data_IF_409193465984
#
_entry.id   IF_409193465984
#
_cell.length_a   1.000
_cell.length_b   1.000
_cell.length_c   1.000
_cell.angle_alpha   90.00
_cell.angle_beta   90.00
_cell.angle_gamma   90.00
#
_symmetry.space_group_name_H-M   'P 1'
#
loop_
_entity.id
_entity.type
_entity.pdbx_description
1 polymer ?
#
# COMPACT_ATOMS: atom_id res chain seq x y z
N UNK A 1 15.75 14.92 1.42
CA UNK A 1 14.39 14.28 1.09
C UNK A 1 14.05 14.58 -0.59
N UNK A 2 13.61 13.54 -1.00
CA UNK A 2 13.35 13.22 -3.07
C UNK A 2 12.22 14.76 -3.01
N UNK A 3 10.99 14.41 -1.86
CA UNK A 3 9.82 15.26 -1.78
C UNK A 3 10.13 16.72 -2.11
N UNK A 4 11.26 16.65 -1.57
CA UNK A 4 11.49 18.49 -1.00
C UNK A 4 12.55 18.99 -2.23
N UNK A 5 12.78 18.30 -2.68
CA UNK A 5 13.89 18.58 -4.11
C UNK A 5 12.16 18.29 -5.44
N UNK A 6 11.79 17.83 -5.57
CA UNK A 6 10.62 18.08 -6.79
C UNK A 6 9.43 19.18 -5.91
N UNK A 7 9.75 19.70 -4.84
CA UNK A 7 8.21 20.73 -4.67
C UNK A 7 9.56 22.20 -4.96
N UNK A 8 10.78 22.09 -5.13
CA UNK A 8 11.48 23.30 -4.62
C UNK A 8 11.78 23.44 -6.22
N UNK A 9 11.40 22.65 -6.92
CA UNK A 9 11.52 22.46 -8.72
C UNK A 9 10.01 22.70 -9.06
N UNK A 10 9.23 22.93 -8.57
CA UNK A 10 8.02 23.68 -8.86
C UNK A 10 6.94 22.58 -9.43
N UNK A 11 7.26 20.94 -9.24
CA UNK A 11 6.18 20.48 -9.34
C UNK A 11 4.97 20.25 -8.08
N UNK A 12 3.66 19.79 -8.96
CA UNK A 12 2.66 20.39 -8.06
C UNK A 12 2.08 18.97 -7.22
N UNK A 13 2.35 17.86 -8.67
CA UNK A 13 1.71 16.54 -8.15
C UNK A 13 2.96 15.58 -8.42
N UNK A 14 3.48 14.30 -8.26
CA UNK A 14 4.03 12.87 -7.84
C UNK A 14 3.46 12.13 -8.04
N UNK A 15 3.40 10.81 -8.64
CA UNK A 15 3.23 9.58 -8.65
C UNK A 15 4.14 8.98 -7.81
N UNK A 16 4.07 7.72 -7.11
CA UNK A 16 4.72 6.52 -6.31
C UNK A 16 4.44 5.49 -6.92
N UNK A 17 5.22 4.88 -6.54
CA UNK A 17 4.97 3.50 -7.79
C UNK A 17 4.33 2.37 -7.03
N UNK A 18 3.38 2.31 -5.45
CA UNK A 18 2.44 1.36 -4.83
C UNK A 18 1.13 2.01 -5.74
N UNK A 19 0.34 0.37 -5.85
CA UNK A 19 -0.90 0.61 -6.57
C UNK A 19 -2.21 1.19 -5.86
N UNK A 20 -3.24 1.80 -5.79
CA UNK A 20 -4.11 2.58 -4.95
C UNK A 20 -4.83 3.53 -5.98
N UNK A 21 -5.80 4.20 -5.41
CA UNK A 21 -6.52 5.37 -5.43
C UNK A 21 -6.51 6.36 -4.83
N UNK A 22 -5.81 7.37 -5.89
CA UNK A 22 -5.49 8.61 -5.17
C UNK A 22 -6.69 9.47 -5.11
N UNK A 23 -6.18 10.44 -3.70
CA UNK A 23 -7.70 11.62 -3.41
C UNK A 23 -7.11 12.52 -2.54
N UNK A 24 -7.84 13.12 -2.58
CA UNK A 24 -7.49 14.30 -1.94
C UNK A 24 -6.67 14.14 -0.23
N UNK A 25 -6.91 13.18 0.34
CA UNK A 25 -6.55 12.77 1.79
C UNK A 25 -4.75 12.31 1.83
N UNK A 26 -4.46 12.34 -0.11
CA UNK A 26 -3.04 11.60 0.13
C UNK A 26 -1.58 12.81 -0.12
N UNK A 27 -0.94 12.50 0.66
CA UNK A 27 0.44 12.72 -0.31
C UNK A 27 0.27 13.67 -1.75
N UNK A 28 0.22 14.56 -1.89
CA UNK A 28 0.31 14.98 -3.27
C UNK A 28 1.38 14.72 -4.03
N UNK A 29 2.84 14.79 -3.38
CA UNK A 29 4.24 14.20 -3.99
C UNK A 29 4.63 12.44 -4.17
N UNK A 30 3.31 11.37 -3.79
CA UNK A 30 3.32 10.52 -3.54
C UNK A 30 1.92 9.78 -3.76
N UNK A 31 1.29 10.12 -4.87
CA UNK A 31 -0.23 9.84 -5.09
C UNK A 31 0.31 8.15 -5.84
N UNK A 32 -0.67 7.13 -5.21
CA UNK A 32 -0.74 6.25 -5.83
C UNK A 32 -1.00 5.84 -7.24
N UNK A 33 -0.94 4.96 -7.84
CA UNK A 33 -1.02 4.53 -8.96
C UNK A 33 -1.59 2.90 -9.77
N UNK A 34 -2.54 2.76 -10.22
CA UNK A 34 -2.95 1.23 -10.84
C UNK A 34 -1.58 1.19 -12.10
N UNK A 35 -1.16 0.15 -12.40
CA UNK A 35 -0.07 -0.05 -13.49
C UNK A 35 -1.28 -0.52 -14.68
N UNK A 36 -1.75 0.00 -15.88
CA UNK A 36 -1.66 -0.38 -17.15
C UNK A 36 -0.58 -1.32 -18.01
N UNK A 37 -0.23 -2.24 -18.06
CA UNK A 37 0.40 -2.72 -19.47
C UNK A 37 -0.21 -4.26 -19.31
N UNK A 38 0.79 -4.79 -20.50
CA UNK A 38 0.58 -6.57 -20.52
C UNK A 38 0.36 -7.04 -19.96
N UNK A 39 0.65 -6.72 -18.87
CA UNK A 39 0.59 -8.06 -17.97
C UNK A 39 -0.93 -8.01 -16.64
N UNK A 40 -0.90 -6.12 -16.71
CA UNK A 40 -1.84 -6.00 -16.18
C UNK A 40 -3.25 -5.09 -16.90
N UNK A 41 -3.65 -4.82 -18.17
CA UNK A 41 -4.21 -4.39 -19.15
C UNK A 41 -5.50 -5.30 -19.26
N UNK A 42 -5.75 -6.48 -19.02
CA UNK A 42 -6.89 -6.75 -19.30
C UNK A 42 -8.20 -6.11 -18.68
N UNK A 43 -8.94 -5.99 -19.79
CA UNK A 43 -10.40 -5.22 -19.78
C UNK A 43 -11.20 -5.15 -18.16
N UNK A 44 -10.76 -6.97 -17.70
CA UNK A 44 -12.07 -6.75 -16.54
C UNK A 44 -11.36 -6.22 -15.13
N UNK A 45 -10.03 -6.57 -15.21
CA UNK A 45 -8.99 -5.73 -14.13
C UNK A 45 -9.86 -4.13 -14.46
N UNK A 46 -9.12 -3.67 -15.38
CA UNK A 46 -9.66 -2.25 -15.81
C UNK A 46 -10.62 -2.05 -14.84
N UNK A 47 -12.01 -2.74 -15.83
CA UNK A 47 -13.52 -2.06 -14.91
C UNK A 47 -13.33 -2.36 -13.76
N UNK A 48 -13.13 -2.96 -12.85
CA UNK A 48 -12.45 -2.95 -11.28
C UNK A 48 -11.87 -1.83 -10.84
N UNK A 49 -10.41 -1.43 -11.31
CA UNK A 49 -9.98 -0.56 -10.74
C UNK A 49 -10.86 1.01 -11.11
N UNK A 50 -11.71 1.07 -12.26
CA UNK A 50 -12.69 2.16 -12.43
C UNK A 50 -13.68 2.35 -11.27
N UNK A 51 -13.67 1.34 -10.83
CA UNK A 51 -14.76 1.57 -9.70
C UNK A 51 -14.11 0.99 -8.40
N UNK A 52 -13.14 0.95 -8.24
CA UNK A 52 -12.23 1.04 -6.91
C UNK A 52 -12.07 2.37 -6.06
N UNK A 53 -12.19 2.47 -4.76
CA UNK A 53 -12.36 3.78 -3.82
C UNK A 53 -10.99 3.77 -2.76
N UNK A 54 -10.99 4.31 -2.31
CA UNK A 54 -9.60 4.73 -1.34
C UNK A 54 -9.81 3.62 0.21
N UNK A 55 -8.79 2.45 0.41
CA UNK A 55 -8.79 2.02 1.53
C UNK A 55 -7.99 3.31 2.73
N UNK A 56 -8.78 3.62 3.16
CA UNK A 56 -8.96 5.23 3.93
C UNK A 56 -8.27 4.36 5.20
N UNK A 57 -7.19 4.94 5.69
CA UNK A 57 -6.77 5.05 7.45
C UNK A 57 -6.54 5.80 8.01
N UNK A 58 -6.04 5.76 9.13
CA UNK A 58 -5.55 7.37 9.98
C UNK A 58 -4.29 6.77 9.92
N UNK A 59 -3.83 5.73 10.49
CA UNK A 59 -1.75 5.77 10.34
C UNK A 59 -1.54 4.51 9.91
N UNK A 60 -0.36 4.85 9.79
CA UNK A 60 0.87 3.67 9.19
C UNK A 60 2.31 3.62 10.16
N UNK A 61 2.36 2.27 10.42
CA UNK A 61 3.89 2.66 10.61
C UNK A 61 4.50 1.59 10.82
N UNK A 62 5.82 1.80 10.18
CA UNK A 62 6.77 2.57 10.59
C UNK A 62 6.38 3.73 9.04
N UNK A 63 6.53 5.27 9.78
CA UNK A 63 6.46 6.21 8.76
C UNK A 63 7.37 6.56 8.18
N UNK A 64 8.50 6.02 8.54
CA UNK A 64 9.58 5.59 7.57
C UNK A 64 9.74 4.51 6.53
N UNK A 65 9.83 4.96 4.97
CA UNK A 65 9.67 4.25 4.00
C UNK A 65 10.75 3.15 3.88
N UNK A 66 12.18 4.20 3.89
CA UNK A 66 13.80 3.24 4.02
C UNK A 66 13.72 2.52 5.04
N UNK A 67 14.07 1.09 3.95
CA UNK A 67 14.28 0.19 4.79
C UNK A 67 15.88 -0.54 4.74
N UNK A 68 16.21 -1.05 5.96
CA UNK A 68 17.98 -1.27 5.66
C UNK A 68 18.04 -2.97 5.90
N UNK A 69 18.95 -3.48 6.15
CA UNK A 69 18.95 -4.96 6.86
C UNK A 69 18.62 -5.18 7.98
N UNK A 70 18.70 -4.64 8.53
CA UNK A 70 18.20 -4.33 10.35
C UNK A 70 16.86 -4.14 10.62
N UNK A 71 16.47 -3.52 10.02
CA UNK A 71 14.65 -2.91 9.98
C UNK A 71 14.02 -3.65 8.97
N UNK A 72 14.54 -4.83 8.43
CA UNK A 72 14.08 -5.70 6.92
C UNK A 72 13.63 -7.24 7.51
N UNK A 73 12.39 -7.78 7.89
CA UNK A 73 11.04 -7.03 7.43
C UNK A 73 10.53 -5.73 8.24
N UNK A 74 10.21 -4.71 7.61
CA UNK A 74 9.64 -3.81 8.80
C UNK A 74 8.43 -4.61 9.52
N UNK A 75 8.07 -3.73 10.70
CA UNK A 75 6.72 -4.09 11.26
C UNK A 75 5.67 -3.48 10.67
N UNK A 76 4.89 -3.74 10.25
CA UNK A 76 3.66 -3.16 9.71
C UNK A 76 2.71 -3.16 10.25
N UNK A 77 2.39 -1.86 10.95
CA UNK A 77 0.91 -2.12 11.61
C UNK A 77 -0.16 -0.50 11.12
N UNK A 78 -1.15 -0.83 10.98
CA UNK A 78 -2.19 0.14 10.66
C UNK A 78 -3.36 0.34 11.27
N UNK A 79 -3.21 1.43 11.56
CA UNK A 79 -4.95 2.08 12.00
C UNK A 79 -5.90 2.59 11.15
N UNK A 80 -6.80 1.72 11.27
CA UNK A 80 -8.02 2.58 10.24
C UNK A 80 -9.30 3.45 11.08
N UNK A 81 -10.10 4.13 10.71
CA UNK A 81 -11.12 4.85 10.61
C UNK A 81 -12.23 3.97 11.62
N UNK A 82 -12.96 4.26 12.71
CA UNK A 82 -13.82 3.45 13.91
C UNK A 82 -14.59 3.19 12.68
N UNK A 83 -15.39 3.96 11.68
CA UNK A 83 -16.06 4.02 10.75
C UNK A 83 -16.18 2.58 9.88
N UNK A 84 -14.79 1.93 9.18
CA UNK A 84 -14.86 1.05 8.37
C UNK A 84 -15.44 -0.63 8.82
N UNK A 85 -15.91 -0.91 8.49
CA UNK A 85 -16.99 -1.90 8.02
C UNK A 85 -16.21 -3.10 7.64
N UNK A 86 -16.56 -4.31 8.14
CA UNK A 86 -16.13 -5.42 7.44
C UNK A 86 -14.71 -5.95 7.81
N UNK A 87 -13.70 -5.06 8.85
CA UNK A 87 -12.15 -5.03 8.30
C UNK A 87 -11.48 -6.69 8.15
N UNK A 88 -12.47 -7.51 8.74
CA UNK A 88 -11.97 -8.74 8.99
C UNK A 88 -12.09 -9.67 7.62
N UNK A 89 -12.89 -9.17 6.42
CA UNK A 89 -12.98 -8.94 5.25
C UNK A 89 -11.38 -9.02 4.19
N UNK A 90 -10.41 -7.98 4.80
CA UNK A 90 -9.48 -7.12 4.52
C UNK A 90 -8.75 -9.00 4.51
N UNK A 91 -8.04 -8.32 3.00
CA UNK A 91 -6.66 -9.27 2.67
C UNK A 91 -5.35 -8.42 2.18
N UNK A 92 -4.84 -8.50 2.23
CA UNK A 92 -3.36 -7.81 2.37
C UNK A 92 -2.28 -9.07 1.54
N UNK A 93 -1.12 -8.51 0.82
CA UNK A 93 -0.15 -9.50 0.26
C UNK A 93 0.95 -8.34 -0.20
N UNK A 94 2.10 -9.23 0.32
CA UNK A 94 3.45 -8.67 0.29
C UNK A 94 4.01 -9.45 -0.83
N UNK A 95 5.40 -8.62 -1.31
CA UNK A 95 5.90 -8.97 -2.24
C UNK A 95 7.51 -9.38 -1.60
N UNK A 96 7.50 -10.48 -1.15
CA UNK A 96 8.56 -10.92 0.13
C UNK A 96 9.14 -11.90 -0.60
N UNK A 97 10.94 -11.83 -0.31
CA UNK A 97 11.53 -12.99 -1.67
C UNK A 97 11.48 -12.87 -3.03
N UNK A 98 10.78 -11.13 -3.50
CA UNK A 98 10.55 -11.53 -4.68
C UNK A 98 9.27 -11.82 -5.33
N UNK A 99 7.99 -12.48 -4.37
CA UNK A 99 7.28 -13.34 -4.59
C UNK A 99 5.80 -12.80 -3.99
N UNK A 100 4.72 -12.67 -4.70
CA UNK A 100 3.46 -12.92 -3.69
C UNK A 100 2.98 -13.55 -3.42
N UNK A 101 2.84 -13.09 -2.17
CA UNK A 101 1.73 -14.29 -0.60
C UNK A 101 1.49 -13.45 -0.42
N UNK A 102 -0.12 -14.26 0.21
CA UNK A 102 -0.86 -13.33 1.14
C UNK A 102 -0.54 -13.54 2.71
N UNK A 103 -0.51 -12.23 3.04
CA UNK A 103 0.36 -11.95 5.00
C UNK A 103 -0.98 -11.84 5.35
N UNK A 104 -0.53 -12.98 6.59
CA UNK A 104 -1.11 -12.93 8.03
C UNK A 104 -1.63 -11.54 8.53
N UNK A 105 -2.80 -11.58 9.14
CA UNK A 105 -2.95 -10.42 9.75
C UNK A 105 -3.30 -10.62 11.55
N UNK A 106 -2.79 -10.16 12.11
CA UNK A 106 -3.17 -9.99 13.66
C UNK A 106 -3.90 -8.80 13.95
N UNK A 107 -5.03 -8.85 14.59
CA UNK A 107 -5.81 -7.71 14.57
C UNK A 107 -5.62 -7.28 16.51
N UNK A 108 -5.20 -6.26 16.48
CA UNK A 108 -4.38 -6.01 17.55
C UNK A 108 -5.73 -5.09 18.18
N UNK A 109 -6.87 -4.52 17.18
CA UNK A 109 -7.96 -4.08 17.91
C UNK A 109 -8.83 -4.05 17.09
N UNK A 110 -10.52 -3.98 16.75
CA UNK A 110 -11.22 -3.68 15.89
C UNK A 110 -11.00 -3.03 14.92
N UNK A 111 -9.80 -1.89 14.81
CA UNK A 111 -9.71 -0.96 14.07
C UNK A 111 -8.02 -0.97 13.80
N UNK A 112 -8.09 -1.66 14.50
CA UNK A 112 -5.60 -1.73 13.90
C UNK A 112 -5.50 -3.40 13.98
N UNK A 113 -4.75 -3.51 12.96
CA UNK A 113 -4.54 -5.08 12.39
C UNK A 113 -2.48 -4.58 12.34
N UNK A 114 -1.88 -5.44 12.79
CA UNK A 114 -0.65 -5.46 12.19
C UNK A 114 -0.26 -7.01 11.07
N UNK A 115 0.33 -6.50 10.22
CA UNK A 115 0.80 -7.76 8.91
C UNK A 115 1.97 -8.11 9.08
N UNK A 116 2.09 -9.61 9.64
CA UNK A 116 3.10 -10.22 9.58
C UNK A 116 3.97 -11.00 8.43
N UNK A 117 5.00 -9.61 8.17
CA UNK A 117 5.94 -10.47 7.16
C UNK A 117 6.64 -11.88 7.62
N UNK A 118 6.81 -12.38 6.51
CA UNK A 118 7.67 -13.50 7.44
C UNK A 118 8.82 -13.51 6.39
N UNK A 119 9.12 -13.13 5.61
CA UNK A 119 10.42 -13.24 4.59
C UNK A 119 10.98 -11.51 4.54
N UNK A 120 12.20 -11.53 4.63
CA UNK A 120 12.91 -10.26 3.85
C UNK A 120 12.19 -9.37 2.58
N UNK A 121 12.39 -8.43 2.58
CA UNK A 121 12.46 -7.75 0.97
C UNK A 121 13.77 -7.90 0.49
N UNK A 122 13.57 -8.12 -0.77
CA UNK A 122 14.80 -9.00 -1.13
C UNK A 122 15.34 -8.06 -2.60
N UNK A 123 14.28 -7.15 -3.30
CA UNK A 123 14.36 -6.28 -3.85
C UNK A 123 14.24 -4.73 -4.14
N UNK A 124 14.72 -3.72 -4.31
CA UNK A 124 14.76 -2.35 -4.18
C UNK A 124 13.39 -1.99 -3.41
N UNK A 125 12.39 -2.54 -3.77
CA UNK A 125 10.77 -2.38 -3.42
C UNK A 125 10.21 -3.42 -2.83
N UNK A 126 10.05 -3.22 -1.24
CA UNK A 126 9.11 -4.20 -0.87
C UNK A 126 7.73 -3.53 -0.82
N UNK A 127 6.94 -4.29 -1.07
CA UNK A 127 5.47 -3.89 -1.77
C UNK A 127 4.54 -4.58 -0.92
N UNK A 128 3.30 -4.15 -0.29
CA UNK A 128 2.16 -4.38 0.11
C UNK A 128 1.12 -3.87 -0.24
N UNK A 129 0.42 -4.76 -0.79
CA UNK A 129 -0.96 -4.42 -1.10
C UNK A 129 -2.45 -5.07 -0.23
N UNK A 130 -3.36 -3.85 -0.01
CA UNK A 130 -4.51 -4.54 0.96
C UNK A 130 -5.45 -4.00 -0.18
N UNK A 131 -6.61 -4.72 0.00
CA UNK A 131 -7.73 -4.96 -0.39
C UNK A 131 -9.09 -5.32 0.65
N UNK A 132 -10.03 -4.72 0.29
CA UNK A 132 -11.23 -4.67 1.19
C UNK A 132 -12.18 -5.20 -0.24
N UNK A 133 -13.30 -6.15 0.06
CA UNK A 133 -14.68 -5.79 -0.58
C UNK A 133 -15.81 -5.25 -0.28
N UNK A 134 -16.28 -4.61 -0.74
CA UNK A 134 -17.29 -4.14 0.39
C UNK A 134 -18.96 -4.62 -0.37
N UNK A 135 -20.08 -4.58 0.43
CA UNK A 135 -21.24 -5.66 0.32
C UNK A 135 -22.08 -5.33 -1.16
N UNK A 136 -21.92 -4.45 -1.57
CA UNK A 136 -21.97 -3.95 -3.01
C UNK A 136 -21.17 -4.12 -4.11
N UNK A 137 -20.12 -4.76 -3.95
CA UNK A 137 -19.31 -5.68 -4.69
C UNK A 137 -18.04 -4.46 -5.13
N UNK A 138 -17.92 -3.49 -4.94
CA UNK A 138 -16.98 -2.33 -4.84
C UNK A 138 -15.38 -2.76 -4.30
N UNK A 139 -14.10 -2.26 -4.85
CA UNK A 139 -13.09 -2.50 -3.98
C UNK A 139 -13.00 -1.39 -2.92
N UNK A 140 -11.57 -1.33 -1.93
CA UNK A 140 -11.21 -0.91 -1.55
C UNK A 140 -9.72 -0.94 -1.65
N UNK A 141 -8.51 -0.21 -1.46
CA UNK A 141 -7.70 -0.27 -1.93
C UNK A 141 -6.69 0.69 -1.43
N UNK A 142 -5.46 -0.29 -1.00
CA UNK A 142 -4.37 0.29 -0.46
C UNK A 142 -3.19 -0.09 -0.65
N UNK A 143 -2.20 0.34 -1.26
CA UNK A 143 -0.54 0.13 -1.64
C UNK A 143 0.13 0.83 -0.57
N UNK A 144 1.24 0.35 0.06
CA UNK A 144 2.08 0.58 0.89
C UNK A 144 3.52 0.13 -0.06
N UNK A 145 4.78 0.90 0.09
CA UNK A 145 6.11 0.81 -0.58
C UNK A 145 6.74 1.41 0.64
N UNK A 146 7.93 0.12 0.23
CA UNK A 146 9.30 0.31 0.96
C UNK A 146 10.42 0.51 0.01
N UNK A 147 11.44 1.05 0.53
CA UNK A 147 12.91 1.17 -0.44
C UNK A 147 13.69 0.95 0.46
N UNK A 148 14.36 -0.83 -0.04
CA UNK A 148 15.45 -1.14 0.60
C UNK A 148 16.62 -0.42 -0.12
N UNK A 149 17.44 0.67 0.71
CA UNK A 149 18.56 1.46 0.72
C UNK A 149 19.79 0.03 1.12
N UNK A 150 20.18 0.01 -0.47
CA UNK A 150 21.49 -1.02 -1.21
C UNK A 150 22.66 0.19 -0.58
N UNK A 151 23.64 0.55 0.56
CA UNK A 151 24.88 0.41 0.77
C UNK A 151 25.85 0.09 0.08
#
# INVERSE_FOLDING_TARGET
>A
DFKKIIKNLGFKYAFGQHSGVADITKDFYELPRFPINETYGEIKRFKTILQTIPLKFKSITPIERYITEDNNPPQVVIEFFEDLKNIKLLNCYSNEQNSWRKSELEYLTNFKIRINLVGKFTTERGRINCSLRESDGSWRWLGIQFVLAKY
#
